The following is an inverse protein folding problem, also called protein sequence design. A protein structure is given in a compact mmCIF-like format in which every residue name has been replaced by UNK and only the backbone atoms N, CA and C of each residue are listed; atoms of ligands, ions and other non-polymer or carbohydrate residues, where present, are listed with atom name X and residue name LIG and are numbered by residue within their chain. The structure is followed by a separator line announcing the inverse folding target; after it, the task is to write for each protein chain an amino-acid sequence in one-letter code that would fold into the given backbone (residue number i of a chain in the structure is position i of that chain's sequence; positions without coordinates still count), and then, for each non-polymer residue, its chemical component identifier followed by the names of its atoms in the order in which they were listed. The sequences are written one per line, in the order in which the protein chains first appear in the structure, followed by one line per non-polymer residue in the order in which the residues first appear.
data_IF_692312593120
#
_entry.id   IF_692312593120
#
_cell.length_a   1.000
_cell.length_b   1.000
_cell.length_c   1.000
_cell.angle_alpha   90.00
_cell.angle_beta   90.00
_cell.angle_gamma   90.00
#
_symmetry.space_group_name_H-M   'P 1'
#
loop_
_entity.id
_entity.type
_entity.pdbx_description
1 polymer ?
#
# COMPACT_ATOMS: atom_id res chain seq x y z
N UNK A 1 -80.97 -0.38 -40.56
CA UNK A 1 -79.79 -1.05 -41.28
C UNK A 1 -79.17 -0.05 -41.13
N UNK A 2 -77.80 -0.08 -39.64
CA UNK A 2 -77.12 0.86 -39.70
C UNK A 2 -75.63 0.41 -39.97
N UNK A 3 -75.01 0.65 -40.29
CA UNK A 3 -73.48 0.22 -40.74
C UNK A 3 -72.62 0.86 -39.88
N UNK A 4 -71.79 0.16 -39.10
CA UNK A 4 -70.78 0.57 -37.99
C UNK A 4 -69.42 0.72 -39.29
N UNK A 5 -68.93 1.24 -39.52
CA UNK A 5 -67.61 1.70 -40.43
C UNK A 5 -66.46 1.37 -39.34
N UNK A 6 -65.93 -0.07 -39.28
CA UNK A 6 -64.77 -0.08 -38.82
C UNK A 6 -63.63 0.38 -39.12
N UNK A 7 -63.11 0.97 -38.38
CA UNK A 7 -61.44 2.21 -38.96
C UNK A 7 -60.69 0.88 -38.65
N UNK A 8 -59.91 0.91 -39.43
CA UNK A 8 -58.95 -0.52 -39.60
C UNK A 8 -57.76 0.62 -38.91
N UNK A 9 -57.11 -0.05 -37.60
CA UNK A 9 -56.48 0.29 -36.89
C UNK A 9 -54.71 -0.12 -37.63
N UNK A 10 -54.47 1.39 -37.89
CA UNK A 10 -53.11 1.85 -38.82
C UNK A 10 -52.18 0.95 -37.49
N UNK A 11 -51.89 -0.31 -38.08
CA UNK A 11 -50.50 -0.61 -37.08
C UNK A 11 -49.37 0.16 -38.13
N UNK A 12 -48.78 1.24 -36.93
CA UNK A 12 -47.90 1.94 -37.18
C UNK A 12 -46.30 0.94 -36.73
N UNK A 13 -46.17 1.15 -37.93
CA UNK A 13 -44.71 0.18 -38.08
C UNK A 13 -43.67 0.68 -36.91
N UNK A 14 -43.58 0.02 -35.90
CA UNK A 14 -42.60 0.35 -34.52
C UNK A 14 -41.48 0.29 -35.26
N UNK A 15 -40.74 1.65 -36.01
CA UNK A 15 -39.59 1.61 -36.16
C UNK A 15 -37.94 0.92 -35.27
N UNK A 16 -37.17 0.18 -36.17
CA UNK A 16 -36.60 -0.90 -35.41
C UNK A 16 -35.78 -0.19 -34.32
N UNK A 17 -36.17 -0.40 -33.10
CA UNK A 17 -35.07 -0.27 -31.79
C UNK A 17 -33.56 -0.63 -32.19
N UNK A 18 -33.11 0.57 -32.60
CA UNK A 18 -31.47 0.15 -32.48
C UNK A 18 -30.94 -0.79 -31.46
N UNK A 19 -30.17 -1.96 -31.40
CA UNK A 19 -30.40 -2.76 -30.73
C UNK A 19 -28.34 -3.34 -30.61
N UNK A 20 -28.22 -1.51 -30.46
CA UNK A 20 -26.54 -1.29 -30.27
C UNK A 20 -26.55 -1.16 -28.91
N UNK A 21 -25.86 -2.83 -27.99
CA UNK A 21 -26.11 -2.69 -26.52
C UNK A 21 -24.83 -1.66 -26.61
N UNK A 22 -25.33 -0.93 -25.01
CA UNK A 22 -24.58 -0.07 -24.16
C UNK A 22 -23.58 -0.61 -23.16
N UNK A 23 -23.31 -2.06 -23.14
CA UNK A 23 -22.21 -2.82 -22.24
C UNK A 23 -21.16 -2.23 -22.09
N UNK A 24 -20.52 -2.10 -22.92
CA UNK A 24 -18.81 -1.21 -23.15
C UNK A 24 -19.15 0.39 -22.49
N UNK A 25 -20.41 0.99 -22.75
CA UNK A 25 -20.26 2.28 -21.92
C UNK A 25 -20.79 2.02 -20.54
N UNK A 26 -21.46 1.19 -20.10
CA UNK A 26 -21.53 0.51 -18.57
C UNK A 26 -20.07 -0.05 -17.85
N UNK A 27 -19.82 -1.28 -18.61
CA UNK A 27 -17.91 -1.48 -18.16
C UNK A 27 -17.27 -0.29 -18.10
N UNK A 28 -17.11 0.08 -18.53
CA UNK A 28 -16.26 1.73 -18.41
C UNK A 28 -17.04 2.06 -16.82
N UNK A 29 -18.10 2.69 -17.12
CA UNK A 29 -17.94 3.81 -15.78
C UNK A 29 -18.29 2.44 -14.46
N UNK A 30 -18.09 1.15 -14.33
CA UNK A 30 -18.11 0.44 -13.33
C UNK A 30 -16.88 -0.10 -13.10
N UNK A 31 -15.81 0.07 -14.49
CA UNK A 31 -14.45 -0.18 -13.82
C UNK A 31 -13.92 0.84 -13.50
N UNK A 32 -14.17 2.52 -13.75
CA UNK A 32 -14.16 3.56 -13.51
C UNK A 32 -13.87 3.73 -11.87
N UNK A 33 -15.53 3.40 -11.67
CA UNK A 33 -16.23 3.04 -10.20
C UNK A 33 -15.02 2.13 -9.22
N UNK A 34 -14.87 1.32 -10.07
CA UNK A 34 -13.61 0.48 -9.19
C UNK A 34 -12.30 0.57 -8.86
N UNK A 35 -11.90 2.41 -9.84
CA UNK A 35 -10.55 2.83 -9.90
C UNK A 35 -9.94 1.79 -10.30
N UNK A 36 -10.34 1.29 -11.46
CA UNK A 36 -8.92 0.65 -12.16
C UNK A 36 -9.15 2.04 -13.39
N UNK A 37 -8.26 2.72 -13.40
CA UNK A 37 -8.06 3.96 -13.69
C UNK A 37 -7.44 3.84 -15.41
N UNK A 38 -6.22 2.98 -15.50
CA UNK A 38 -6.03 2.90 -16.75
C UNK A 38 -6.63 2.06 -17.83
N UNK A 39 -7.52 1.02 -16.62
CA UNK A 39 -8.55 -0.04 -18.22
C UNK A 39 -10.05 0.73 -18.21
N UNK A 40 -10.31 1.68 -17.46
CA UNK A 40 -11.16 2.64 -17.47
C UNK A 40 -11.12 3.57 -18.65
N UNK A 41 -9.50 4.24 -18.69
CA UNK A 41 -9.59 5.03 -19.77
C UNK A 41 -9.36 3.93 -21.09
N UNK A 42 -8.86 3.01 -21.24
CA UNK A 42 -8.71 2.31 -22.58
C UNK A 42 -10.17 2.07 -22.86
N UNK A 43 -10.85 1.72 -22.27
CA UNK A 43 -12.36 1.45 -22.27
C UNK A 43 -13.44 2.64 -22.72
N UNK A 44 -13.02 3.79 -22.40
CA UNK A 44 -13.57 4.90 -22.71
C UNK A 44 -13.22 5.74 -23.72
N UNK A 45 -11.78 5.64 -24.59
CA UNK A 45 -11.35 5.36 -25.42
C UNK A 45 -11.93 4.95 -26.59
N UNK A 46 -12.19 3.61 -26.40
CA UNK A 46 -12.35 2.65 -27.25
C UNK A 46 -14.00 3.21 -27.68
N UNK A 47 -14.93 3.05 -26.38
CA UNK A 47 -16.62 3.66 -25.99
C UNK A 47 -16.49 4.56 -27.45
N UNK A 48 -15.73 5.26 -27.64
CA UNK A 48 -15.93 7.20 -28.00
C UNK A 48 -15.67 7.20 -29.17
N UNK A 49 -14.47 5.94 -29.71
CA UNK A 49 -14.30 5.29 -31.17
C UNK A 49 -15.25 4.57 -32.07
N UNK A 50 -16.10 4.02 -31.29
CA UNK A 50 -17.08 3.49 -31.83
C UNK A 50 -18.71 4.36 -32.04
N UNK A 51 -18.59 5.13 -30.90
CA UNK A 51 -19.39 6.21 -31.33
C UNK A 51 -18.79 7.12 -32.36
N UNK A 52 -17.98 7.71 -32.87
CA UNK A 52 -17.50 8.75 -33.98
C UNK A 52 -17.76 7.65 -35.19
N UNK A 53 -17.91 6.47 -34.88
CA UNK A 53 -17.99 5.01 -36.05
C UNK A 53 -19.46 5.64 -36.57
N UNK A 54 -20.42 5.84 -35.69
CA UNK A 54 -21.95 5.65 -35.83
C UNK A 54 -22.75 4.53 -35.31
N UNK A 55 -21.97 3.48 -34.51
CA UNK A 55 -22.02 2.71 -33.90
C UNK A 55 -22.82 2.44 -32.75
N UNK A 56 -23.20 3.45 -32.15
CA UNK A 56 -23.70 3.64 -31.05
C UNK A 56 -24.69 4.96 -30.66
N UNK A 57 -25.63 4.58 -30.03
CA UNK A 57 -26.98 5.53 -30.00
C UNK A 57 -26.64 6.89 -28.88
N UNK A 58 -25.77 6.76 -28.43
CA UNK A 58 -25.78 7.46 -26.91
C UNK A 58 -24.39 8.01 -26.26
N UNK A 59 -24.24 9.41 -26.54
CA UNK A 59 -23.15 10.00 -26.17
C UNK A 59 -21.98 10.20 -24.94
N UNK A 60 -23.45 10.14 -24.12
CA UNK A 60 -23.22 10.79 -22.40
C UNK A 60 -22.47 9.62 -21.57
N UNK A 61 -22.70 8.56 -21.73
CA UNK A 61 -21.97 7.04 -21.13
C UNK A 61 -20.90 6.93 -21.45
N UNK A 62 -19.69 7.31 -22.61
CA UNK A 62 -18.25 6.71 -22.69
C UNK A 62 -17.52 8.11 -22.20
N UNK A 63 -18.37 9.68 -22.18
CA UNK A 63 -18.09 10.62 -22.30
C UNK A 63 -17.47 10.40 -20.42
N UNK A 64 -18.42 9.99 -19.35
CA UNK A 64 -18.94 9.87 -18.28
C UNK A 64 -17.53 8.82 -17.60
N UNK A 65 -17.09 8.04 -18.56
CA UNK A 65 -16.12 6.81 -18.19
C UNK A 65 -14.63 7.54 -18.20
N UNK A 66 -14.78 8.21 -19.32
CA UNK A 66 -13.57 8.66 -19.76
C UNK A 66 -13.10 9.44 -18.82
N UNK A 67 -14.04 10.53 -18.35
CA UNK A 67 -13.82 12.24 -17.27
C UNK A 67 -13.52 10.93 -15.89
N UNK A 68 -14.39 10.10 -15.65
CA UNK A 68 -13.61 9.30 -14.19
C UNK A 68 -12.92 8.76 -14.34
N UNK A 69 -12.52 7.99 -15.34
CA UNK A 69 -11.05 7.88 -15.64
C UNK A 69 -9.97 8.48 -15.80
N UNK A 70 -9.95 9.47 -16.06
CA UNK A 70 -8.87 10.82 -16.40
C UNK A 70 -9.10 11.92 -14.68
N UNK A 71 -9.88 11.60 -14.04
CA UNK A 71 -9.85 11.99 -12.42
C UNK A 71 -9.18 10.96 -11.90
N UNK A 72 -9.59 9.88 -11.77
CA UNK A 72 -8.96 8.77 -10.99
C UNK A 72 -7.33 8.82 -11.62
N UNK A 73 -7.21 8.64 -12.69
CA UNK A 73 -5.11 8.88 -12.52
C UNK A 73 -5.00 10.39 -12.00
N UNK A 74 -5.72 11.51 -12.00
CA UNK A 74 -4.77 12.38 -11.89
C UNK A 74 -5.00 12.33 -10.07
N UNK A 75 -6.36 12.25 -9.72
CA UNK A 75 -6.13 12.04 -8.16
C UNK A 75 -5.28 10.67 -7.88
N UNK A 76 -4.75 9.28 -8.10
CA UNK A 76 -4.47 8.58 -7.89
C UNK A 76 -2.91 8.93 -8.04
N UNK A 77 -2.12 9.50 -8.82
CA UNK A 77 -1.15 10.01 -9.09
C UNK A 77 -0.53 11.34 -8.09
N UNK A 78 -1.25 12.01 -7.71
CA UNK A 78 -1.50 13.29 -6.60
C UNK A 78 -1.46 12.83 -5.12
N UNK A 79 -2.08 11.44 -5.16
CA UNK A 79 -1.98 10.51 -3.94
C UNK A 79 -0.57 10.29 -3.33
N UNK A 80 -0.37 9.21 -4.60
CA UNK A 80 0.90 8.82 -5.04
C UNK A 80 1.88 9.44 -4.64
N UNK A 81 1.95 11.08 -5.33
CA UNK A 81 3.51 11.58 -5.13
C UNK A 81 2.95 12.20 -3.46
N UNK A 82 1.60 13.03 -3.33
CA UNK A 82 1.79 13.16 -1.58
C UNK A 82 2.34 12.45 -0.57
N UNK A 83 2.14 10.90 -0.92
CA UNK A 83 2.82 10.06 -0.14
C UNK A 83 3.77 9.75 0.19
N UNK A 84 4.84 9.50 -1.61
CA UNK A 84 6.46 9.85 -2.15
C UNK A 84 6.65 11.08 -1.53
N UNK A 85 6.20 12.06 -1.31
CA UNK A 85 6.89 13.45 -0.58
C UNK A 85 6.11 13.21 0.75
N UNK A 86 5.88 12.60 1.34
CA UNK A 86 5.34 12.14 2.89
C UNK A 86 6.60 11.89 3.81
N UNK A 87 6.77 11.76 4.90
CA UNK A 87 7.27 11.33 5.80
C UNK A 87 6.86 10.25 6.36
N UNK A 88 5.73 9.52 6.03
CA UNK A 88 4.97 8.59 6.39
C UNK A 88 5.84 6.92 6.36
N UNK A 89 6.46 7.12 5.03
CA UNK A 89 7.49 5.67 5.02
C UNK A 89 8.84 5.40 5.86
N UNK A 90 8.81 6.80 6.19
CA UNK A 90 10.28 7.16 7.56
C UNK A 90 9.51 6.89 8.50
N UNK A 91 8.50 7.26 9.03
CA UNK A 91 7.90 7.26 10.50
C UNK A 91 7.55 5.70 10.50
N UNK A 92 7.42 4.84 9.21
CA UNK A 92 7.00 3.60 9.30
C UNK A 92 7.90 3.12 9.65
N UNK A 93 9.43 3.21 8.68
CA UNK A 93 11.18 2.43 9.38
C UNK A 93 11.38 2.58 10.57
N UNK A 94 10.99 3.86 11.46
CA UNK A 94 11.23 4.01 12.82
C UNK A 94 10.66 3.58 13.81
N UNK A 95 9.11 3.11 13.74
CA UNK A 95 8.54 1.90 14.34
C UNK A 95 8.83 0.83 14.08
N UNK A 96 9.54 0.21 12.75
CA UNK A 96 10.02 -1.04 13.08
C UNK A 96 11.20 -1.09 13.50
N UNK A 97 12.55 -0.27 12.95
CA UNK A 97 13.36 -0.22 13.71
C UNK A 97 13.28 -0.43 15.34
N UNK A 98 11.94 0.45 15.86
CA UNK A 98 11.97 0.46 17.57
C UNK A 98 11.04 -1.00 18.06
N UNK A 99 10.28 -1.77 17.07
CA UNK A 99 10.20 -2.97 17.61
C UNK A 99 10.63 -4.10 17.54
N UNK A 100 11.89 -3.75 16.60
CA UNK A 100 13.04 -4.57 16.07
C UNK A 100 14.15 -4.58 17.48
N UNK A 101 14.55 -3.60 17.95
CA UNK A 101 15.18 -2.89 19.03
C UNK A 101 14.65 -3.64 20.48
N UNK A 102 13.47 -3.52 20.46
CA UNK A 102 12.78 -4.67 21.78
C UNK A 102 12.57 -5.71 21.81
N UNK A 103 12.63 -6.26 20.57
CA UNK A 103 13.00 -7.88 20.60
C UNK A 103 14.38 -8.38 20.80
N UNK A 104 15.16 -8.00 20.42
CA UNK A 104 16.21 -7.88 20.30
C UNK A 104 17.06 -8.08 21.61
N UNK A 105 16.42 -6.56 22.26
CA UNK A 105 16.41 -6.59 23.87
C UNK A 105 16.25 -7.56 25.03
N UNK A 106 14.89 -7.68 24.56
CA UNK A 106 14.25 -8.64 25.47
C UNK A 106 15.13 -9.81 25.32
N UNK A 107 15.00 -10.24 23.96
CA UNK A 107 15.81 -11.79 24.11
C UNK A 107 17.11 -11.68 24.82
N UNK A 108 17.78 -10.46 24.84
CA UNK A 108 18.99 -10.13 25.42
C UNK A 108 18.87 -10.24 27.04
N UNK A 109 17.84 -9.77 27.41
CA UNK A 109 17.54 -9.61 29.00
C UNK A 109 17.46 -11.39 29.49
N UNK A 110 16.38 -11.84 28.32
CA UNK A 110 16.42 -13.61 29.14
C UNK A 110 17.50 -14.22 28.92
N UNK A 111 18.36 -14.01 27.79
CA UNK A 111 19.76 -14.84 27.90
C UNK A 111 20.79 -14.21 28.93
N UNK A 112 20.95 -13.04 29.33
CA UNK A 112 22.27 -12.09 30.30
C UNK A 112 22.00 -13.14 31.84
N UNK A 113 20.27 -13.25 32.01
CA UNK A 113 19.63 -13.30 33.26
C UNK A 113 20.55 -15.41 33.34
N UNK A 114 20.70 -16.23 32.82
CA UNK A 114 20.97 -17.42 32.63
C UNK A 114 22.88 -17.14 32.20
N UNK A 115 23.78 -16.41 31.75
CA UNK A 115 24.75 -15.95 31.51
C UNK A 115 25.72 -14.80 32.16
N UNK A 116 25.76 -14.45 33.22
CA UNK A 116 26.00 -13.69 33.95
C UNK A 116 27.72 -13.06 33.90
N UNK A 117 28.05 -12.28 32.97
CA UNK A 117 29.49 -12.25 32.73
C UNK A 117 30.33 -12.71 31.41
N UNK A 118 29.17 -13.14 30.57
CA UNK A 118 29.87 -14.17 29.19
C UNK A 118 29.35 -12.91 27.94
N UNK A 119 30.45 -12.45 26.84
CA UNK A 119 30.02 -11.94 25.72
C UNK A 119 29.20 -12.21 25.42
N UNK A 120 27.94 -10.96 25.03
CA UNK A 120 26.67 -10.84 24.23
C UNK A 120 26.96 -11.52 22.74
N UNK A 121 25.80 -12.41 22.73
CA UNK A 121 26.47 -13.21 21.62
C UNK A 121 24.89 -12.79 20.44
N UNK A 122 24.93 -11.27 19.65
CA UNK A 122 24.15 -10.98 19.23
C UNK A 122 24.76 -10.89 17.84
N UNK A 123 24.16 -10.97 16.90
CA UNK A 123 24.44 -11.29 15.42
C UNK A 123 23.87 -10.67 14.39
N UNK A 124 23.96 -10.22 13.13
CA UNK A 124 22.98 -10.18 12.11
C UNK A 124 23.10 -11.40 10.94
N UNK A 125 21.61 -11.78 10.73
CA UNK A 125 21.25 -12.76 9.56
C UNK A 125 20.80 -12.12 8.27
N UNK A 126 20.74 -12.73 7.41
CA UNK A 126 20.11 -12.12 5.90
C UNK A 126 18.81 -11.50 6.34
N UNK A 127 18.12 -12.55 7.52
CA UNK A 127 16.55 -11.68 7.27
C UNK A 127 15.74 -11.51 8.79
N UNK A 128 17.05 -10.87 9.74
CA UNK A 128 16.87 -10.36 10.98
C UNK A 128 18.17 -10.41 11.80
N UNK A 129 17.94 -11.10 12.99
CA UNK A 129 18.79 -11.07 14.11
C UNK A 129 18.98 -12.15 14.54
N UNK A 130 19.92 -12.89 15.53
CA UNK A 130 20.07 -13.79 16.03
C UNK A 130 20.93 -13.23 17.69
N UNK A 131 20.24 -13.88 18.89
CA UNK A 131 20.80 -14.22 19.75
C UNK A 131 20.98 -14.90 20.59
N UNK A 132 21.96 -15.50 20.32
CA UNK A 132 22.25 -17.44 20.93
C UNK A 132 21.88 -18.39 20.34
N UNK A 133 21.58 -18.31 18.68
CA UNK A 133 21.21 -19.20 18.06
C UNK A 133 19.82 -19.14 18.05
N UNK A 134 18.88 -18.27 19.02
CA UNK A 134 17.73 -17.12 18.71
C UNK A 134 17.78 -16.59 17.84
N UNK A 135 16.70 -17.12 16.20
CA UNK A 135 16.56 -16.55 15.35
C UNK A 135 15.21 -15.32 15.20
N UNK A 136 15.45 -13.96 15.31
CA UNK A 136 14.54 -12.52 15.68
C UNK A 136 14.31 -12.30 14.36
N UNK A 137 13.12 -12.29 13.85
CA UNK A 137 12.98 -12.11 12.45
C UNK A 137 12.78 -10.09 12.31
N UNK A 138 13.51 -9.31 11.53
CA UNK A 138 13.10 -8.07 11.57
C UNK A 138 11.90 -7.68 10.80
N UNK A 139 11.70 -6.16 11.30
CA UNK A 139 10.38 -5.66 10.87
C UNK A 139 10.96 -5.07 9.62
N UNK A 140 12.08 -4.49 9.67
CA UNK A 140 12.83 -3.46 8.43
C UNK A 140 13.15 -4.44 7.33
N UNK A 141 12.40 -2.95 6.33
CA UNK A 141 12.24 -2.90 4.56
C UNK A 141 13.63 -3.74 3.93
N UNK A 142 14.50 -2.39 4.42
CA UNK A 142 15.80 -2.58 4.29
C UNK A 142 17.20 -2.85 4.89
N UNK A 143 17.28 -4.62 4.69
CA UNK A 143 17.94 -5.52 5.61
C UNK A 143 19.80 -4.81 5.53
N UNK A 144 20.24 -4.59 4.54
CA UNK A 144 21.57 -4.51 3.85
C UNK A 144 22.13 -3.26 4.69
N UNK A 145 21.49 -2.39 5.10
CA UNK A 145 21.83 -1.16 5.71
C UNK A 145 21.45 -0.83 7.48
N UNK A 146 21.68 -2.35 8.20
CA UNK A 146 21.22 -2.19 9.61
C UNK A 146 22.70 -2.53 10.66
N UNK A 147 22.30 -1.95 11.48
CA UNK A 147 23.76 -2.80 12.16
C UNK A 147 23.72 -2.41 13.77
N UNK A 148 24.14 -3.25 14.16
CA UNK A 148 24.00 -3.44 15.96
C UNK A 148 25.14 -3.59 16.72
N UNK A 149 24.93 -3.05 17.96
CA UNK A 149 25.92 -2.86 18.82
C UNK A 149 25.41 -3.05 20.16
N UNK A 150 26.40 -3.56 21.15
CA UNK A 150 26.03 -3.94 22.62
C UNK A 150 27.04 -3.59 23.28
N UNK A 151 27.10 -1.63 23.83
CA UNK A 151 27.77 -1.60 25.12
C UNK A 151 27.75 -2.12 26.48
N UNK A 152 29.14 -2.27 27.21
CA UNK A 152 28.94 -2.71 28.10
C UNK A 152 28.25 -3.99 28.50
N UNK A 153 28.63 -5.10 28.10
CA UNK A 153 27.88 -6.27 28.57
C UNK A 153 27.96 -7.15 29.83
N UNK A 154 28.21 -5.79 31.27
CA UNK A 154 27.75 -6.62 32.00
C UNK A 154 26.64 -6.60 32.58
N UNK A 155 26.22 -7.86 33.32
CA UNK A 155 24.79 -8.34 33.68
C UNK A 155 23.60 -6.75 33.58
N UNK A 156 22.63 -6.74 33.29
CA UNK A 156 22.11 -5.93 33.68
C UNK A 156 22.22 -4.21 33.43
N UNK A 157 23.64 -3.61 32.82
CA UNK A 157 24.01 -2.74 32.91
C UNK A 157 24.41 -2.29 30.86
N UNK A 158 24.05 -3.85 30.43
CA UNK A 158 24.28 -3.10 28.81
C UNK A 158 23.10 -2.16 27.94
N UNK A 159 23.77 -1.56 27.34
CA UNK A 159 22.92 -0.89 26.07
C UNK A 159 22.63 -1.58 24.41
N UNK A 160 21.97 -1.75 24.00
CA UNK A 160 22.20 -2.50 22.80
C UNK A 160 21.40 -1.02 22.01
N UNK A 161 22.01 -0.62 20.59
CA UNK A 161 22.15 0.17 19.79
C UNK A 161 21.56 -0.13 18.21
N UNK A 162 20.62 0.04 17.66
CA UNK A 162 20.46 -0.46 16.27
C UNK A 162 20.29 0.81 15.46
N UNK A 163 21.44 0.59 14.65
CA UNK A 163 21.20 1.39 13.33
C UNK A 163 20.46 1.13 12.13
N UNK A 164 20.02 1.68 11.68
CA UNK A 164 19.17 1.65 10.49
C UNK A 164 19.51 3.36 9.33
N UNK A 165 18.78 2.51 7.90
CA UNK A 165 18.62 3.96 7.07
C UNK A 165 17.05 3.48 6.55
N UNK A 166 16.86 4.86 6.11
CA UNK A 166 15.41 5.48 5.48
C UNK A 166 14.42 5.91 6.57
N UNK A 167 14.51 6.05 7.91
CA UNK A 167 14.13 6.69 9.52
C UNK A 167 14.60 8.04 9.15
N UNK A 168 13.30 8.64 10.52
CA UNK A 168 13.77 10.19 10.86
C UNK A 168 14.73 9.95 11.64
N UNK A 169 15.39 8.55 12.30
CA UNK A 169 16.47 8.27 13.22
C UNK A 169 17.36 7.88 12.55
N UNK A 170 18.52 8.02 12.64
CA UNK A 170 19.64 6.90 12.00
C UNK A 170 19.97 6.09 13.16
N UNK A 171 19.06 5.52 13.90
CA UNK A 171 19.21 4.82 15.02
C UNK A 171 18.19 4.62 16.22
N UNK A 172 18.38 3.37 16.72
CA UNK A 172 17.26 3.10 18.17
C UNK A 172 18.55 2.86 19.19
N UNK A 173 17.66 3.51 20.45
CA UNK A 173 18.78 2.55 21.71
C UNK A 173 17.60 1.52 22.71
N UNK A 174 17.91 0.44 23.26
CA UNK A 174 17.43 -0.24 24.48
C UNK A 174 18.61 -0.99 25.16
N UNK A 175 18.03 -0.08 26.84
CA UNK A 175 18.27 -0.45 27.83
C UNK A 175 18.15 -1.63 28.82
N UNK A 176 18.75 -2.05 29.30
CA UNK A 176 18.69 -3.30 30.02
C UNK A 176 17.42 -3.26 30.88
N UNK A 177 17.72 -1.67 31.62
CA UNK A 177 17.58 -1.27 32.73
C UNK A 177 16.02 -0.28 32.60
N UNK A 178 15.96 0.65 31.40
CA UNK A 178 15.14 1.60 30.87
C UNK A 178 14.08 1.08 29.87
N UNK A 179 14.50 0.00 28.90
CA UNK A 179 13.85 -0.49 27.97
C UNK A 179 14.18 0.57 26.80
N UNK A 180 13.20 1.29 26.37
CA UNK A 180 13.27 1.64 24.84
C UNK A 180 13.76 3.54 25.67
N UNK A 181 15.27 3.87 25.08
CA UNK A 181 16.09 5.13 24.98
C UNK A 181 16.35 5.27 24.11
N UNK A 182 16.39 6.88 24.14
CA UNK A 182 16.90 7.91 22.67
C UNK A 182 18.78 7.65 22.00
N UNK A 183 19.26 7.46 23.28
CA UNK A 183 20.71 6.68 22.79
C UNK A 183 21.35 5.81 24.11
N UNK A 184 22.00 5.14 23.68
CA UNK A 184 23.27 5.02 24.62
C UNK A 184 24.24 5.77 24.95
N UNK A 185 24.68 5.87 26.29
CA UNK A 185 25.84 6.67 26.53
C UNK A 185 26.81 6.73 25.72
N UNK A 186 27.78 6.95 25.65
CA UNK A 186 28.78 7.08 24.65
C UNK A 186 29.82 6.60 26.12
N UNK A 187 30.47 5.13 25.27
CA UNK A 187 31.26 4.27 26.37
C UNK A 187 32.90 4.90 25.78
#
# INVERSE_FOLDING_TARGET
MTQTAESPAEHAAEAPRESGGNGVGIAAFVTGALALAPIALVLGLIGLARYRSGKASRRSWPLAGTILGAVGIVAGTAIGVAYALSEAPQVAQDAHAKVDVVKVGNALVDWSAAHAGATTPVSLTDTGYEVDGLAIPSELDQLEARGVTVLDPEPYAWCLTLTYDGGTSSAVAFSATEGLIDSCPAG
#
